data_IF_014009974515
#
_entry.id   IF_014009974515
#
_cell.length_a   1.000
_cell.length_b   1.000
_cell.length_c   1.000
_cell.angle_alpha   90.00
_cell.angle_beta   90.00
_cell.angle_gamma   90.00
#
_symmetry.space_group_name_H-M   'P 1'
#
loop_
_entity.id
_entity.type
_entity.pdbx_description
1 polymer ?
#
# COMPACT_ATOMS: atom_id res chain seq x y z
N UNK A 1 25.81 16.54 -51.58
CA UNK A 1 25.70 16.06 -49.89
C UNK A 1 24.73 15.17 -50.25
N UNK A 2 25.05 13.71 -49.59
CA UNK A 2 24.31 12.20 -50.27
C UNK A 2 23.04 12.35 -49.54
N UNK A 3 22.51 11.34 -50.18
CA UNK A 3 20.97 11.10 -49.69
C UNK A 3 21.06 10.57 -48.21
N UNK A 4 22.10 10.13 -47.88
CA UNK A 4 22.36 8.93 -46.86
C UNK A 4 22.10 10.09 -45.54
N UNK A 5 22.95 11.10 -45.96
CA UNK A 5 22.73 12.56 -44.57
C UNK A 5 21.52 13.02 -44.42
N UNK A 6 21.28 13.22 -45.28
CA UNK A 6 19.79 13.70 -45.34
C UNK A 6 18.63 12.64 -44.49
N UNK A 7 18.74 11.52 -44.55
CA UNK A 7 18.22 10.31 -44.13
C UNK A 7 18.30 10.32 -42.98
N UNK A 8 19.50 10.43 -41.88
CA UNK A 8 20.16 10.19 -41.07
C UNK A 8 20.10 11.89 -39.98
N UNK A 9 19.27 12.72 -40.92
CA UNK A 9 19.18 14.11 -40.59
C UNK A 9 17.64 13.81 -39.71
N UNK A 10 16.75 13.31 -40.41
CA UNK A 10 15.56 13.57 -40.59
C UNK A 10 14.95 12.30 -39.26
N UNK A 11 15.70 11.03 -39.15
CA UNK A 11 15.74 10.45 -38.65
C UNK A 11 15.72 10.83 -36.45
N UNK A 12 16.79 11.70 -37.13
CA UNK A 12 17.41 11.97 -35.68
C UNK A 12 16.37 12.92 -34.93
N UNK A 13 15.83 13.88 -36.08
CA UNK A 13 14.94 14.76 -35.85
C UNK A 13 13.23 14.14 -35.42
N UNK A 14 12.93 13.43 -35.77
CA UNK A 14 11.75 12.52 -35.58
C UNK A 14 12.04 11.36 -33.95
N UNK A 15 13.38 11.52 -33.58
CA UNK A 15 13.66 10.47 -32.63
C UNK A 15 13.73 11.85 -31.61
N UNK A 16 13.66 12.99 -31.56
CA UNK A 16 14.21 13.91 -31.22
C UNK A 16 12.56 14.57 -31.00
N UNK A 17 11.69 14.45 -31.80
CA UNK A 17 10.40 14.91 -31.60
C UNK A 17 9.26 14.15 -30.54
N UNK A 18 9.73 12.63 -30.74
CA UNK A 18 9.16 11.61 -29.93
C UNK A 18 9.39 12.08 -28.79
N UNK A 19 10.87 12.35 -28.43
CA UNK A 19 11.33 12.52 -27.00
C UNK A 19 10.81 13.41 -26.43
N UNK A 20 10.23 14.85 -26.78
CA UNK A 20 9.86 16.23 -26.70
C UNK A 20 8.19 15.56 -26.09
N UNK A 21 7.59 15.29 -27.18
CA UNK A 21 6.13 14.68 -27.20
C UNK A 21 6.02 13.57 -25.92
N UNK A 22 6.52 12.70 -25.77
CA UNK A 22 6.90 12.33 -24.29
C UNK A 22 6.91 12.67 -22.76
N UNK A 23 7.58 13.96 -22.97
CA UNK A 23 8.30 14.56 -22.03
C UNK A 23 7.13 15.61 -21.74
N UNK A 24 6.70 16.23 -22.58
CA UNK A 24 4.98 16.85 -22.50
C UNK A 24 4.30 16.18 -22.17
N UNK A 25 3.78 15.04 -22.02
CA UNK A 25 2.73 14.16 -21.70
C UNK A 25 3.29 13.64 -20.14
N UNK A 26 4.15 13.36 -19.96
CA UNK A 26 4.70 13.12 -18.70
C UNK A 26 4.24 14.60 -17.80
N UNK A 27 4.94 15.54 -18.53
CA UNK A 27 4.38 16.92 -17.74
C UNK A 27 3.31 17.78 -17.31
N UNK A 28 2.34 17.01 -18.34
CA UNK A 28 0.62 17.37 -18.30
C UNK A 28 0.22 16.49 -17.19
N UNK A 29 0.84 15.04 -17.56
CA UNK A 29 0.12 14.42 -16.37
C UNK A 29 0.59 14.74 -15.16
N UNK A 30 2.09 14.82 -14.72
CA UNK A 30 2.55 15.53 -13.60
C UNK A 30 2.10 16.23 -13.10
N UNK A 31 1.15 17.76 -13.99
CA UNK A 31 1.03 18.74 -13.63
C UNK A 31 -0.38 18.83 -12.94
N UNK A 32 -1.38 17.58 -13.57
CA UNK A 32 -2.36 17.28 -13.33
C UNK A 32 -2.48 16.32 -11.71
N UNK A 33 -1.28 15.56 -11.17
CA UNK A 33 -1.26 15.25 -10.46
C UNK A 33 -0.62 16.08 -9.54
N UNK A 34 -0.27 17.21 -9.60
CA UNK A 34 0.26 17.94 -7.99
C UNK A 34 -0.89 19.70 -8.05
N UNK A 35 -1.71 19.67 -9.16
CA UNK A 35 -2.83 20.55 -9.19
C UNK A 35 -4.23 19.62 -7.69
N UNK A 36 -4.10 18.52 -7.80
CA UNK A 36 -4.94 17.75 -6.39
C UNK A 36 -6.50 17.75 -7.19
N UNK A 37 -6.93 18.38 -8.18
CA UNK A 37 -7.92 18.39 -8.67
C UNK A 37 -8.41 17.20 -8.37
N UNK A 38 -9.34 16.47 -7.47
CA UNK A 38 -10.19 15.51 -7.49
C UNK A 38 -11.38 15.26 -7.77
N UNK A 39 -11.62 14.31 -8.93
CA UNK A 39 -12.99 13.93 -9.71
C UNK A 39 -13.42 13.36 -8.32
N UNK A 40 -14.96 13.16 -8.94
CA UNK A 40 -15.92 12.30 -7.60
C UNK A 40 -15.57 10.91 -7.60
N UNK A 41 -14.91 10.88 -8.75
CA UNK A 41 -13.96 9.11 -8.97
C UNK A 41 -13.21 9.00 -7.96
N UNK A 42 -12.15 9.93 -7.80
CA UNK A 42 -10.67 10.05 -6.52
C UNK A 42 -11.32 9.96 -5.31
N UNK A 43 -12.31 10.69 -5.23
CA UNK A 43 -12.82 10.89 -3.46
C UNK A 43 -13.97 9.42 -3.11
N UNK A 44 -14.19 8.82 -4.15
CA UNK A 44 -15.10 7.93 -3.50
C UNK A 44 -14.09 7.13 -3.59
N UNK A 45 -12.79 6.58 -4.28
CA UNK A 45 -11.70 5.20 -4.09
C UNK A 45 -11.17 5.83 -2.98
N UNK A 46 -10.69 7.06 -2.19
CA UNK A 46 -10.28 7.29 -1.19
C UNK A 46 -10.82 7.23 0.01
N UNK A 47 -12.79 7.05 -0.24
CA UNK A 47 -13.36 6.68 0.96
C UNK A 47 -13.90 4.97 0.82
N UNK A 48 -13.45 4.16 -0.53
CA UNK A 48 -13.42 3.13 0.00
C UNK A 48 -12.30 2.55 0.43
N UNK A 49 -10.99 2.93 0.35
CA UNK A 49 -10.04 2.78 0.84
C UNK A 49 -10.23 2.86 2.50
N UNK A 50 -10.15 4.12 2.81
CA UNK A 50 -10.60 4.34 4.47
C UNK A 50 -11.21 3.63 4.99
N UNK A 51 -12.47 3.37 4.47
CA UNK A 51 -13.76 2.12 5.06
C UNK A 51 -12.60 0.75 5.15
N UNK A 52 -11.49 0.14 4.16
CA UNK A 52 -11.17 -1.04 4.30
C UNK A 52 -9.94 -0.93 5.52
N UNK A 53 -9.21 -0.18 5.29
CA UNK A 53 -7.93 0.42 6.48
C UNK A 53 -8.59 0.46 7.31
N UNK A 54 -9.96 1.23 7.54
CA UNK A 54 -10.46 1.43 9.02
C UNK A 54 -10.95 -0.21 9.79
N UNK A 55 -11.48 -0.79 9.03
CA UNK A 55 -12.39 -2.26 9.43
C UNK A 55 -10.97 -3.48 9.36
N UNK A 56 -9.73 -2.91 8.43
CA UNK A 56 -8.69 -3.78 8.59
C UNK A 56 -7.64 -3.54 9.75
N UNK A 57 -7.84 -2.27 10.24
CA UNK A 57 -7.00 -1.69 11.60
C UNK A 57 -7.52 -1.82 12.90
N UNK A 58 -8.81 -2.39 12.87
CA UNK A 58 -9.82 -2.88 13.87
C UNK A 58 -9.34 -3.98 15.02
N UNK A 59 -9.13 -4.41 15.60
CA UNK A 59 -8.75 -5.55 16.28
C UNK A 59 -10.39 -6.63 16.15
N UNK A 60 -11.73 -6.03 16.90
CA UNK A 60 -12.51 -6.48 16.55
C UNK A 60 -13.61 -6.75 15.37
N UNK A 61 -13.25 -5.92 14.24
CA UNK A 61 -13.69 -5.92 13.16
C UNK A 61 -12.51 -6.80 12.12
N UNK A 62 -11.61 -6.61 12.41
CA UNK A 62 -10.66 -6.94 11.12
C UNK A 62 -11.24 -8.70 10.89
N UNK A 63 -11.69 -8.63 9.66
CA UNK A 63 -11.95 -10.23 9.17
C UNK A 63 -12.19 -10.03 7.46
N UNK A 64 -11.82 -11.07 6.93
CA UNK A 64 -12.47 -10.80 5.57
C UNK A 64 -13.64 -10.87 5.30
N UNK A 65 -14.87 -11.76 6.20
CA UNK A 65 -16.55 -11.43 5.89
C UNK A 65 -16.45 -9.82 5.97
N UNK A 66 -16.29 -9.21 7.04
CA UNK A 66 -16.59 -7.64 7.21
C UNK A 66 -16.13 -7.05 5.72
N UNK A 67 -15.19 -7.21 5.26
CA UNK A 67 -14.61 -6.39 4.33
C UNK A 67 -14.92 -6.86 2.89
N UNK A 68 -15.63 -7.81 3.06
CA UNK A 68 -16.01 -8.06 1.61
C UNK A 68 -17.06 -7.08 0.54
N UNK A 69 -17.65 -6.72 1.46
CA UNK A 69 -17.96 -5.77 0.75
C UNK A 69 -17.71 -4.69 -0.38
N UNK A 70 -16.32 -4.26 0.15
CA UNK A 70 -15.31 -3.65 -0.58
C UNK A 70 -14.51 -3.69 -1.54
N UNK A 71 -14.78 -5.62 -1.60
CA UNK A 71 -12.88 -6.24 -2.43
C UNK A 71 -13.96 -6.92 -3.23
N UNK A 72 -12.77 -6.95 -4.48
CA UNK A 72 -13.59 -7.41 -6.10
C UNK A 72 -13.75 -8.96 -6.03
N UNK A 73 -14.27 -9.78 -6.11
CA UNK A 73 -14.25 -11.16 -6.09
C UNK A 73 -13.04 -12.03 -6.28
N UNK A 74 -12.32 -11.58 -7.28
CA UNK A 74 -10.74 -11.86 -7.85
C UNK A 74 -9.35 -10.98 -7.02
N UNK A 75 -10.15 -10.67 -6.24
CA UNK A 75 -8.77 -9.93 -5.21
C UNK A 75 -7.16 -10.14 -4.96
N UNK A 76 -6.23 -9.59 -5.14
CA UNK A 76 -4.91 -9.88 -5.12
C UNK A 76 -4.29 -9.36 -4.06
N UNK A 77 -3.64 -10.19 -3.30
CA UNK A 77 -2.57 -9.41 -1.94
C UNK A 77 -1.53 -9.51 -2.49
N UNK A 78 -0.28 -8.57 -2.67
CA UNK A 78 1.07 -8.40 -2.97
C UNK A 78 1.74 -8.20 -1.72
N UNK A 79 2.58 -8.57 -0.32
CA UNK A 79 3.12 -8.43 0.68
C UNK A 79 3.79 -9.54 1.46
N UNK A 80 4.59 -10.23 -0.35
CA UNK A 80 5.66 -11.41 0.01
C UNK A 80 6.66 -11.02 1.34
N UNK A 81 6.86 -9.66 2.03
CA UNK A 81 7.42 -9.78 3.17
C UNK A 81 7.20 -9.67 4.23
N UNK A 82 5.81 -9.13 4.56
CA UNK A 82 5.07 -8.75 5.49
C UNK A 82 4.04 -9.99 5.80
N UNK A 83 3.41 -10.11 4.86
CA UNK A 83 2.28 -10.92 4.84
C UNK A 83 2.34 -12.03 3.65
N UNK A 84 3.32 -13.43 3.33
CA UNK A 84 3.55 -13.74 2.43
C UNK A 84 2.60 -14.73 2.21
N UNK A 85 1.32 -15.25 3.48
CA UNK A 85 0.39 -16.06 3.50
C UNK A 85 -0.64 -15.82 2.71
N UNK A 86 -1.21 -14.38 2.92
CA UNK A 86 -2.29 -13.59 2.96
C UNK A 86 -1.81 -13.27 1.37
N UNK A 87 -3.00 -14.56 0.35
CA UNK A 87 -3.34 -14.36 -1.17
C UNK A 87 -4.25 -13.21 -1.70
N UNK A 88 -5.33 -13.09 -1.22
CA UNK A 88 -6.79 -11.70 -1.21
C UNK A 88 -6.60 -11.26 -0.50
N UNK A 89 -7.24 -9.90 -0.50
CA UNK A 89 -7.58 -8.66 0.51
C UNK A 89 -8.78 -9.18 1.88
N UNK A 90 -9.04 -10.24 0.85
CA UNK A 90 -9.96 -11.34 2.53
C UNK A 90 -8.78 -11.61 3.62
N UNK A 91 -7.92 -12.51 3.14
CA UNK A 91 -7.20 -12.95 3.77
C UNK A 91 -6.13 -12.03 4.31
N UNK A 92 -5.58 -10.77 3.89
CA UNK A 92 -5.10 -9.82 4.70
C UNK A 92 -6.04 -9.01 5.81
N UNK A 93 -7.02 -9.39 5.90
CA UNK A 93 -8.07 -8.40 7.00
C UNK A 93 -7.88 -9.41 7.91
N UNK A 94 -7.78 -10.67 7.44
CA UNK A 94 -8.07 -12.17 8.66
C UNK A 94 -6.41 -12.35 9.52
N UNK A 95 -5.16 -11.94 8.85
CA UNK A 95 -4.24 -12.09 8.97
C UNK A 95 -3.53 -10.84 9.63
N UNK A 96 -4.17 -9.95 9.68
CA UNK A 96 -3.74 -8.65 10.11
C UNK A 96 -4.18 -8.34 11.52
N UNK A 97 -5.08 -9.61 11.61
CA UNK A 97 -5.63 -9.42 12.95
C UNK A 97 -4.70 -10.19 13.89
N UNK A 98 -4.44 -11.77 13.28
CA UNK A 98 -2.74 -12.00 14.16
C UNK A 98 -2.13 -11.16 14.58
N UNK A 99 -1.95 -9.99 14.60
CA UNK A 99 -0.49 -9.35 14.83
C UNK A 99 -1.42 -8.19 15.61
N UNK A 100 -2.52 -7.57 15.44
CA UNK A 100 -3.39 -6.40 16.79
C UNK A 100 -4.06 -7.63 17.81
N UNK A 101 -3.68 -8.68 17.57
CA UNK A 101 -3.90 -9.76 19.28
C UNK A 101 -3.06 -9.20 20.04
N UNK A 102 -2.24 -9.56 19.59
CA UNK A 102 -0.50 -9.47 20.49
C UNK A 102 -0.80 -7.75 20.23
N UNK A 103 -0.18 -6.34 19.77
CA UNK A 103 -0.60 -5.24 19.50
C UNK A 103 -1.66 -5.05 19.43
N UNK A 104 -2.59 -5.10 21.02
CA UNK A 104 -3.90 -4.63 21.08
C UNK A 104 -4.50 -3.24 20.96
N UNK A 105 -3.39 -2.30 20.72
CA UNK A 105 -3.83 -0.53 20.72
C UNK A 105 -2.76 -0.03 19.49
N UNK A 106 -2.78 -0.87 18.73
CA UNK A 106 -2.13 -0.99 17.19
C UNK A 106 -3.14 -0.03 16.55
N UNK A 107 -2.57 1.61 16.10
CA UNK A 107 -3.58 2.55 15.48
C UNK A 107 -2.09 3.05 14.45
N UNK A 108 -2.87 4.13 13.00
CA UNK A 108 -2.20 4.57 12.44
C UNK A 108 -2.28 6.11 12.96
N UNK A 109 -1.48 6.83 13.35
CA UNK A 109 -1.35 8.02 13.81
C UNK A 109 -1.14 9.29 13.02
N UNK A 110 -0.53 8.72 11.25
CA UNK A 110 -0.22 9.95 10.75
C UNK A 110 -0.38 9.25 9.59
N UNK A 111 -1.28 9.95 8.11
CA UNK A 111 -0.63 9.57 7.18
C UNK A 111 0.31 10.91 6.10
N UNK A 112 1.41 10.34 5.85
CA UNK A 112 2.50 11.40 5.31
C UNK A 112 1.91 10.93 3.80
N UNK A 113 1.48 10.23 3.59
CA UNK A 113 0.81 10.52 1.86
C UNK A 113 -0.46 9.83 1.99
N UNK A 114 -1.80 10.31 1.23
CA UNK A 114 -3.06 9.91 1.17
C UNK A 114 -3.40 10.06 -0.22
N UNK A 115 -3.51 9.79 -1.42
CA UNK A 115 -4.14 10.56 -1.91
C UNK A 115 -4.79 9.37 -3.08
N UNK A 116 -5.80 9.88 -4.25
CA UNK A 116 -6.05 9.00 -5.22
C UNK A 116 -5.51 9.12 -6.77
N UNK A 117 -5.09 8.36 -7.44
CA UNK A 117 -5.16 8.98 -9.08
C UNK A 117 -5.81 7.79 -10.07
N UNK A 118 -6.83 8.14 -10.48
CA UNK A 118 -7.57 7.18 -11.82
C UNK A 118 -7.94 6.17 -10.89
N UNK A 119 -7.46 4.53 -11.58
CA UNK A 119 -8.25 3.56 -10.48
C UNK A 119 -7.01 3.22 -9.18
N UNK A 120 -6.02 4.13 -8.73
CA UNK A 120 -5.08 4.13 -7.91
C UNK A 120 -5.48 4.68 -6.68
N UNK A 121 -5.42 3.99 -5.51
CA UNK A 121 -4.85 4.96 -4.31
C UNK A 121 -3.56 4.88 -3.58
N UNK A 122 -2.98 5.73 -3.17
CA UNK A 122 -1.45 5.27 -2.95
C UNK A 122 -1.34 6.61 -1.64
N UNK A 123 -0.99 5.05 -0.39
CA UNK A 123 -0.92 5.75 1.09
C UNK A 123 0.54 5.17 1.64
N UNK A 124 0.84 6.60 2.34
CA UNK A 124 2.03 6.35 3.09
C UNK A 124 1.65 6.40 5.02
N UNK A 125 1.98 5.67 5.93
CA UNK A 125 1.82 6.12 7.25
C UNK A 125 2.67 5.42 8.05
N UNK A 126 2.61 6.77 9.01
CA UNK A 126 2.99 6.22 10.47
C UNK A 126 1.56 5.29 11.19
N UNK A 127 2.61 4.09 11.83
CA UNK A 127 1.92 3.82 13.29
C UNK A 127 2.29 3.25 14.20
N UNK A 128 1.60 3.16 15.28
CA UNK A 128 2.09 2.85 16.66
C UNK A 128 0.94 1.75 17.89
N UNK A 129 1.64 0.98 18.43
CA UNK A 129 0.99 0.26 19.13
C UNK A 129 2.32 -0.93 20.14
N UNK A 130 1.81 -1.32 21.18
CA UNK A 130 2.97 -1.89 22.51
C UNK A 130 2.17 -3.12 22.02
N UNK A 131 3.12 -4.25 23.03
CA UNK A 131 2.95 -5.50 22.79
C UNK A 131 2.81 -6.07 24.39
N UNK A 132 1.51 -5.42 24.61
CA UNK A 132 0.35 -5.55 25.85
C UNK A 132 -0.36 -6.68 25.39
N UNK A 133 -1.23 -7.05 24.30
CA UNK A 133 -1.94 -7.93 24.57
C UNK A 133 -1.46 -9.83 24.87
N UNK A 134 -2.11 -10.56 23.85
CA UNK A 134 -1.68 -12.06 23.85
C UNK A 134 -0.47 -12.39 23.14
N UNK A 135 0.27 -13.51 24.13
CA UNK A 135 1.49 -13.88 23.63
C UNK A 135 1.77 -13.87 22.30
N UNK A 136 2.94 -13.31 21.77
CA UNK A 136 3.29 -13.61 20.14
C UNK A 136 4.12 -14.63 20.28
N UNK A 137 3.56 -16.23 19.28
CA UNK A 137 4.25 -16.83 19.42
C UNK A 137 5.04 -17.58 20.46
N UNK A 138 4.67 -17.63 21.82
CA UNK A 138 5.21 -17.76 22.95
C UNK A 138 5.87 -17.02 23.86
N UNK A 139 6.12 -15.66 23.45
CA UNK A 139 6.66 -14.30 23.73
C UNK A 139 5.95 -13.94 24.70
N UNK A 140 5.70 -13.36 26.09
CA UNK A 140 4.67 -13.09 26.93
C UNK A 140 4.53 -11.47 26.26
N UNK A 141 3.46 -10.48 26.54
CA UNK A 141 3.22 -9.21 26.81
C UNK A 141 4.57 -8.16 27.19
N UNK A 142 5.41 -7.62 26.29
CA UNK A 142 6.56 -7.45 26.55
C UNK A 142 6.78 -6.21 27.39
N UNK A 143 5.62 -5.45 27.21
CA UNK A 143 5.37 -3.69 27.63
C UNK A 143 6.02 -2.98 26.89
N UNK A 144 6.79 -3.18 25.92
CA UNK A 144 7.50 -2.44 24.94
C UNK A 144 6.14 -1.56 23.86
N UNK A 145 6.47 -0.17 23.49
CA UNK A 145 5.87 0.00 22.50
C UNK A 145 6.73 0.34 21.18
N UNK A 146 6.50 0.21 20.21
CA UNK A 146 6.95 0.52 18.99
C UNK A 146 6.39 1.54 18.22
N UNK A 147 6.57 2.67 17.20
CA UNK A 147 6.59 3.25 16.32
C UNK A 147 6.89 2.61 14.78
N UNK A 148 6.51 2.70 13.64
CA UNK A 148 6.90 1.80 12.50
C UNK A 148 6.50 2.67 11.32
N UNK A 149 6.74 2.39 10.43
CA UNK A 149 5.67 3.03 8.78
C UNK A 149 5.64 2.33 8.04
N UNK A 150 4.11 2.02 7.61
CA UNK A 150 4.20 1.59 6.30
C UNK A 150 3.48 1.99 5.03
N UNK A 151 3.84 1.77 3.57
CA UNK A 151 2.96 2.41 2.62
C UNK A 151 2.01 1.33 2.03
N UNK A 152 1.52 1.83 1.04
CA UNK A 152 0.69 1.14 0.30
C UNK A 152 -0.31 1.20 -0.78
N UNK A 153 -0.60 0.65 -1.50
CA UNK A 153 -1.34 0.85 -2.70
C UNK A 153 -2.02 0.07 -3.35
N UNK A 154 -3.36 0.67 -3.28
CA UNK A 154 -4.78 -0.16 -3.55
C UNK A 154 -5.27 0.32 -5.30
N UNK A 155 -5.57 -0.94 -6.20
CA UNK A 155 -5.83 -0.87 -6.93
C UNK A 155 -7.48 -1.34 -7.31
N UNK A 156 -8.37 -0.59 -7.71
CA UNK A 156 -9.53 -0.45 -8.01
C UNK A 156 -10.23 -1.04 -9.25
N UNK A 157 -11.18 -2.20 -9.28
CA UNK A 157 -11.63 -2.14 -10.38
C UNK A 157 -13.30 -1.80 -10.45
N UNK A 158 -14.44 -1.58 -10.89
CA UNK A 158 -15.60 -1.38 -10.95
C UNK A 158 -16.13 -1.18 -9.42
N UNK A 159 -15.34 0.41 -8.49
CA UNK A 159 -15.88 0.52 -7.86
C UNK A 159 -15.59 -0.53 -6.58
N UNK A 160 -14.73 -1.58 -6.49
CA UNK A 160 -13.99 -2.79 -5.70
C UNK A 160 -12.57 -2.49 -5.49
N UNK A 161 -12.04 -2.87 -4.79
CA UNK A 161 -10.74 -3.31 -4.60
C UNK A 161 -10.26 -4.20 -4.87
N UNK A 162 -9.22 -4.15 -5.63
CA UNK A 162 -8.71 -5.40 -6.44
C UNK A 162 -7.28 -5.73 -6.35
N UNK A 163 -6.18 -4.86 -6.53
CA UNK A 163 -5.11 -5.57 -5.95
C UNK A 163 -4.69 -4.85 -4.73
N UNK A 164 -4.37 -4.84 -3.83
CA UNK A 164 -3.59 -4.41 -2.54
C UNK A 164 -2.06 -4.75 -2.43
N UNK A 165 -1.22 -3.76 -2.64
CA UNK A 165 0.51 -3.68 -2.35
C UNK A 165 0.78 -3.34 -0.76
N UNK A 166 1.36 -4.22 0.08
CA UNK A 166 1.88 -3.96 1.11
C UNK A 166 2.94 -4.14 1.51
N UNK A 167 3.83 -2.53 1.80
CA UNK A 167 5.14 -3.04 2.56
C UNK A 167 5.42 -2.27 4.04
N UNK A 168 5.33 -2.55 4.62
CA UNK A 168 5.46 -2.12 5.95
C UNK A 168 6.98 -2.41 7.09
N UNK A 169 7.54 -1.71 7.70
CA UNK A 169 8.44 -1.45 8.43
C UNK A 169 8.96 -2.69 9.54
N UNK A 170 8.37 -3.77 9.06
CA UNK A 170 8.41 -4.81 9.55
C UNK A 170 9.30 -5.51 11.68
N UNK A 171 10.52 -4.80 10.35
CA UNK A 171 12.02 -5.31 10.88
C UNK A 171 11.72 -4.36 12.41
N UNK A 172 12.28 -3.38 12.05
CA UNK A 172 12.03 -1.74 12.96
C UNK A 172 10.76 -2.21 14.17
N UNK A 173 9.43 -2.53 13.91
CA UNK A 173 8.72 -2.90 14.81
C UNK A 173 9.21 -4.12 15.68
N UNK A 174 9.82 -5.34 15.10
CA UNK A 174 10.23 -6.29 16.04
C UNK A 174 11.34 -6.00 16.89
N UNK A 175 12.41 -4.93 15.72
CA UNK A 175 13.35 -4.80 16.70
C UNK A 175 12.87 -3.75 18.41
N UNK A 176 12.29 -3.08 18.25
CA UNK A 176 11.59 -1.70 18.77
C UNK A 176 10.83 -3.08 19.79
N UNK A 177 10.08 -4.04 20.02
CA UNK A 177 9.35 -4.80 20.79
C UNK A 177 9.86 -5.88 21.24
N UNK A 178 10.91 -5.94 20.70
CA UNK A 178 11.60 -7.25 21.52
C UNK A 178 11.41 -8.73 20.65
N UNK A 179 11.07 -8.84 19.47
CA UNK A 179 10.52 -9.88 19.12
C UNK A 179 11.73 -10.70 18.25
N UNK A 180 11.70 -11.55 18.40
CA UNK A 180 13.50 -12.33 17.55
C UNK A 180 13.12 -11.79 16.03
N UNK A 181 14.37 -11.04 15.57
CA UNK A 181 14.48 -10.93 14.25
C UNK A 181 14.23 -11.81 13.56
N UNK A 182 15.19 -13.21 14.14
CA UNK A 182 14.89 -14.34 13.09
C UNK A 182 14.03 -14.63 12.29
N UNK A 183 12.91 -14.86 12.98
CA UNK A 183 11.03 -14.87 12.88
C UNK A 183 10.58 -13.91 11.65
N UNK A 184 11.30 -12.62 11.60
CA UNK A 184 10.88 -11.14 10.72
C UNK A 184 11.26 -12.21 9.23
N UNK A 185 13.00 -12.63 9.73
CA UNK A 185 13.89 -12.84 8.08
C UNK A 185 13.32 -14.19 7.51
N UNK A 186 13.12 -15.18 8.23
CA UNK A 186 13.65 -16.50 7.85
C UNK A 186 11.73 -16.38 7.43
N UNK A 187 10.76 -16.01 7.42
CA UNK A 187 9.41 -16.15 6.65
C UNK A 187 9.15 -15.18 6.03
N UNK A 188 10.20 -15.36 4.80
CA UNK A 188 9.75 -13.89 4.02
C UNK A 188 9.49 -15.00 2.50
#
# INVERSE_FOLDING_TARGET
>A
MTQRQQSIGEQAEALGNKAADTILDWTDKIGSYLTGESSDGNQANLKLVKEYMTISYDPVKASGENVKHLVAPNSRMVAPTTFPDSKTLLDYADDHKKVMVSVNDLKIVKYDVFFASGDKVCLRYTAEGSHNGEPHNGIPATGKKATWTASAIFEIEKGKLKTFYKDWDKLNMWTQLGWPIEECIEKQ
#
